data_IF_383994844443
#
_entry.id   IF_383994844443
#
_cell.length_a   1.000
_cell.length_b   1.000
_cell.length_c   1.000
_cell.angle_alpha   90.00
_cell.angle_beta   90.00
_cell.angle_gamma   90.00
#
_symmetry.space_group_name_H-M   'P 1'
#
loop_
_entity.id
_entity.type
_entity.pdbx_description
1 polymer ?
#
# COMPACT_ATOMS: atom_id res chain seq x y z
N UNK A 1 1.76 -13.58 19.58
CA UNK A 1 2.39 -13.37 18.76
C UNK A 1 2.06 -11.63 18.75
N UNK A 2 2.96 -11.09 19.28
CA UNK A 2 3.02 -9.64 19.41
C UNK A 2 3.77 -9.46 18.31
N UNK A 3 2.65 -8.71 16.99
CA UNK A 3 3.33 -8.03 15.77
C UNK A 3 3.71 -6.85 16.41
N UNK A 4 4.84 -6.19 16.53
CA UNK A 4 5.19 -5.10 16.58
C UNK A 4 4.93 -3.98 15.51
N UNK A 5 4.16 -3.37 16.22
CA UNK A 5 2.99 -2.52 14.74
C UNK A 5 4.07 -1.53 14.65
N UNK A 6 5.37 -1.52 13.62
CA UNK A 6 5.69 -0.41 13.32
C UNK A 6 4.95 0.59 12.44
N UNK A 7 4.89 1.75 12.87
CA UNK A 7 3.93 2.82 12.01
C UNK A 7 4.45 2.97 10.61
N UNK A 8 5.67 2.36 10.45
CA UNK A 8 6.49 2.48 8.86
C UNK A 8 5.68 1.15 7.93
N UNK A 9 5.25 -0.09 8.50
CA UNK A 9 5.04 -1.17 7.72
C UNK A 9 3.09 -0.64 7.79
N UNK A 10 2.49 -0.42 8.12
CA UNK A 10 0.79 0.66 8.13
C UNK A 10 0.82 1.35 6.84
N UNK A 11 1.35 2.07 6.56
CA UNK A 11 2.01 3.18 5.30
C UNK A 11 1.54 2.22 4.28
N UNK A 12 2.24 1.10 3.47
CA UNK A 12 2.26 0.52 2.92
C UNK A 12 1.16 -0.55 2.40
N UNK A 13 0.71 -1.21 3.38
CA UNK A 13 -0.22 -2.13 3.27
C UNK A 13 -1.21 -2.01 2.87
N UNK A 14 -1.84 -0.38 2.71
CA UNK A 14 -2.87 0.03 2.72
C UNK A 14 -3.18 0.69 0.31
N UNK A 15 -2.17 1.41 0.56
CA UNK A 15 -1.87 1.85 -1.00
C UNK A 15 -1.67 0.69 -1.87
N UNK A 16 -1.54 -0.44 -1.67
CA UNK A 16 -0.73 -2.01 -2.63
C UNK A 16 -1.93 -2.57 -2.50
N UNK A 17 -3.47 -2.69 -2.04
CA UNK A 17 -4.43 -3.62 -2.12
C UNK A 17 -4.65 -3.44 -3.79
N UNK A 18 -4.51 -2.05 -4.49
CA UNK A 18 -5.71 -1.09 -5.49
C UNK A 18 -4.72 -1.19 -6.46
N UNK A 19 -4.36 -2.44 -7.05
CA UNK A 19 -2.82 -2.67 -8.24
C UNK A 19 -4.11 -2.75 -9.55
N UNK A 20 -3.77 -2.79 -10.36
CA UNK A 20 -4.03 -2.27 -12.23
C UNK A 20 -5.17 -3.47 -12.25
N UNK A 21 -5.03 -4.38 -12.14
CA UNK A 21 -6.10 -5.76 -12.39
C UNK A 21 -7.11 -6.10 -11.44
N UNK A 22 -6.73 -5.83 -10.34
CA UNK A 22 -8.04 -6.09 -8.73
C UNK A 22 -7.06 -5.64 -7.86
N UNK A 23 -7.67 -6.52 -7.06
CA UNK A 23 -7.14 -7.12 -5.39
C UNK A 23 -6.11 -8.28 -5.41
N UNK A 24 -5.72 -8.70 -6.50
CA UNK A 24 -4.71 -10.03 -6.74
C UNK A 24 -3.33 -9.56 -6.42
N UNK A 25 -2.76 -10.16 -5.85
CA UNK A 25 -0.99 -9.87 -5.17
C UNK A 25 -0.65 -10.64 -6.11
N UNK A 26 0.69 -9.79 -6.60
CA UNK A 26 1.42 -9.97 -8.19
C UNK A 26 2.53 -9.94 -7.34
N UNK A 27 2.83 -9.77 -6.10
CA UNK A 27 4.45 -9.13 -5.59
C UNK A 27 5.01 -10.69 -5.00
N UNK A 28 4.72 -11.68 -6.45
CA UNK A 28 5.88 -12.74 -6.71
C UNK A 28 7.19 -13.16 -7.33
N UNK A 29 7.97 -13.65 -6.66
CA UNK A 29 8.91 -13.02 -7.35
C UNK A 29 8.82 -14.15 -9.36
N UNK A 30 9.81 -13.45 -10.23
CA UNK A 30 9.12 -13.92 -11.64
C UNK A 30 9.26 -14.99 -11.60
N UNK A 31 7.99 -15.82 -12.05
CA UNK A 31 7.98 -17.11 -12.75
C UNK A 31 8.95 -17.08 -14.32
N UNK A 32 8.81 -16.01 -15.20
CA UNK A 32 9.33 -15.90 -16.40
C UNK A 32 10.80 -15.01 -16.26
N UNK A 33 11.08 -14.85 -17.64
CA UNK A 33 11.71 -13.67 -17.78
C UNK A 33 11.44 -12.43 -17.47
N UNK A 34 10.27 -11.98 -17.07
CA UNK A 34 10.01 -10.52 -16.71
C UNK A 34 10.78 -9.83 -15.66
N UNK A 35 11.26 -8.64 -15.28
CA UNK A 35 11.19 -8.01 -14.23
C UNK A 35 10.43 -8.19 -13.14
N UNK A 36 10.24 -8.31 -11.80
CA UNK A 36 9.15 -8.21 -10.77
C UNK A 36 8.57 -6.49 -10.25
N UNK A 37 7.52 -6.17 -10.60
CA UNK A 37 7.37 -5.17 -9.67
C UNK A 37 7.82 -4.50 -8.49
N UNK A 38 8.06 -5.87 -7.95
CA UNK A 38 9.32 -4.85 -7.00
C UNK A 38 10.83 -4.47 -7.06
N UNK A 39 10.76 -4.34 -8.24
CA UNK A 39 11.76 -3.39 -8.92
C UNK A 39 11.55 -2.38 -9.23
N UNK A 40 10.10 -1.62 -9.07
CA UNK A 40 9.95 -0.59 -9.54
C UNK A 40 10.03 0.32 -8.74
N UNK A 41 10.51 1.25 -9.55
CA UNK A 41 10.65 2.73 -7.74
C UNK A 41 9.37 3.21 -7.42
N UNK A 42 8.12 3.15 -7.40
CA UNK A 42 7.21 3.32 -6.78
C UNK A 42 6.88 2.10 -5.65
N UNK A 43 7.31 0.62 -5.90
CA UNK A 43 7.30 -0.11 -5.06
C UNK A 43 8.36 -0.40 -4.16
N UNK A 44 9.72 0.17 -4.33
CA UNK A 44 10.78 0.72 -3.44
C UNK A 44 10.20 0.53 -2.00
N UNK A 45 9.68 1.41 -1.89
CA UNK A 45 8.92 1.47 -0.75
C UNK A 45 8.88 -0.13 0.50
N UNK A 46 7.75 -0.76 -0.52
CA UNK A 46 7.42 -1.70 -0.11
C UNK A 46 8.16 -2.60 1.00
N UNK A 47 7.27 -3.12 2.01
CA UNK A 47 7.94 -3.70 3.26
C UNK A 47 7.01 -5.19 4.03
N UNK A 48 7.52 -5.87 4.61
CA UNK A 48 6.59 -6.98 4.94
C UNK A 48 5.83 -8.34 4.53
N UNK A 49 6.97 -8.31 3.04
CA UNK A 49 7.50 -9.64 2.25
C UNK A 49 7.67 -11.56 3.40
N UNK A 50 8.40 -10.79 3.93
CA UNK A 50 8.83 -11.98 5.36
C UNK A 50 7.59 -12.25 6.07
N UNK A 51 7.06 -11.56 6.54
CA UNK A 51 6.18 -11.59 7.40
C UNK A 51 4.39 -12.56 6.22
N UNK A 52 4.42 -11.53 5.53
CA UNK A 52 2.95 -12.72 4.45
C UNK A 52 3.72 -14.13 3.90
N UNK A 53 4.90 -13.94 4.11
CA UNK A 53 5.35 -15.54 3.48
C UNK A 53 5.04 -16.99 4.88
N UNK A 54 5.87 -15.73 5.99
CA UNK A 54 5.51 -16.76 6.97
C UNK A 54 3.95 -16.78 7.54
N UNK A 55 3.03 -16.12 7.56
CA UNK A 55 1.74 -16.55 7.40
C UNK A 55 1.22 -17.58 6.80
N UNK A 56 1.91 -17.58 5.50
CA UNK A 56 1.36 -18.21 4.44
C UNK A 56 1.87 -19.78 4.76
N UNK A 57 3.15 -20.02 5.05
CA UNK A 57 3.68 -21.43 5.68
C UNK A 57 2.89 -21.60 6.89
N UNK A 58 2.81 -21.25 7.79
CA UNK A 58 1.48 -21.64 8.74
C UNK A 58 0.27 -21.89 8.55
N UNK A 59 -0.07 -21.14 7.54
CA UNK A 59 -1.75 -21.41 7.16
C UNK A 59 -1.92 -22.70 5.76
N UNK A 60 -0.30 -23.14 5.31
CA UNK A 60 -0.56 -24.12 4.33
C UNK A 60 -0.76 -25.22 5.62
N UNK A 61 0.42 -25.51 6.36
CA UNK A 61 0.37 -26.46 7.08
C UNK A 61 -1.09 -26.98 8.19
N UNK A 62 -2.15 -25.94 7.91
CA UNK A 62 -3.29 -26.28 8.48
C UNK A 62 -4.67 -26.21 7.14
N UNK A 63 -4.40 -25.88 6.40
CA UNK A 63 -5.62 -25.58 5.07
C UNK A 63 -4.95 -25.54 3.95
N UNK A 64 -4.15 -26.40 3.55
CA UNK A 64 -3.26 -26.78 1.89
C UNK A 64 -3.95 -26.37 1.17
N UNK A 65 -3.56 -25.82 0.29
CA UNK A 65 -4.00 -24.62 -0.91
C UNK A 65 -4.66 -24.09 -0.73
N UNK A 66 -5.65 -23.44 0.27
CA UNK A 66 -7.24 -22.87 0.46
C UNK A 66 -7.05 -21.73 0.59
N UNK A 67 -5.66 -20.74 0.99
CA UNK A 67 -6.14 -19.47 1.43
C UNK A 67 -4.98 -18.51 0.54
N UNK A 68 -5.26 -17.90 -0.52
CA UNK A 68 -4.67 -17.00 -1.32
C UNK A 68 -3.96 -15.74 -0.22
N UNK A 69 -2.73 -15.81 -1.18
CA UNK A 69 -2.02 -14.47 -0.91
C UNK A 69 -2.50 -13.30 -0.73
N UNK A 70 -3.40 -12.89 -1.51
CA UNK A 70 -4.36 -12.09 -1.78
C UNK A 70 -5.62 -11.58 -0.72
N UNK A 71 -5.87 -12.84 -0.42
CA UNK A 71 -6.71 -12.56 1.15
C UNK A 71 -5.90 -12.89 2.28
N UNK A 72 -4.89 -13.21 2.34
CA UNK A 72 -3.85 -13.05 3.62
C UNK A 72 -3.37 -11.39 3.29
N UNK A 73 -2.93 -10.94 2.75
CA UNK A 73 -2.83 -9.09 2.86
C UNK A 73 -4.05 -8.45 3.14
N UNK A 74 -5.05 -8.59 2.47
CA UNK A 74 -6.51 -8.44 2.43
C UNK A 74 -6.70 -8.31 3.88
N UNK A 75 -6.63 -9.53 4.95
CA UNK A 75 -7.38 -9.79 5.75
C UNK A 75 -6.20 -9.55 7.20
N UNK A 76 -5.14 -9.31 6.89
CA UNK A 76 -3.80 -8.99 7.56
C UNK A 76 -3.65 -7.39 7.56
N UNK A 77 -3.72 -6.41 6.54
CA UNK A 77 -4.97 -5.17 6.45
C UNK A 77 -5.49 -4.77 7.20
N UNK A 78 -6.67 -5.62 7.69
CA UNK A 78 -7.82 -5.37 7.83
C UNK A 78 -7.56 -5.81 9.65
N UNK A 79 -6.55 -6.68 10.14
CA UNK A 79 -6.36 -6.50 11.60
C UNK A 79 -5.27 -5.48 11.64
N UNK A 80 -4.30 -4.98 10.81
CA UNK A 80 -3.75 -3.86 10.96
C UNK A 80 -4.38 -2.45 11.22
N UNK A 81 -5.53 -2.46 10.53
CA UNK A 81 -6.16 -1.06 10.91
C UNK A 81 -7.06 -1.48 12.37
N UNK A 82 -7.49 -2.32 12.94
CA UNK A 82 -8.02 -2.16 13.99
C UNK A 82 -6.79 -2.17 15.14
N UNK A 83 -5.85 -3.11 14.92
CA UNK A 83 -5.23 -2.89 15.80
C UNK A 83 -4.11 -1.39 16.36
N UNK A 84 -4.53 -0.44 14.92
CA UNK A 84 -3.80 1.08 14.81
C UNK A 84 -4.51 2.02 15.47
N UNK A 85 -5.96 1.38 16.29
CA UNK A 85 -7.22 2.05 16.90
C UNK A 85 -8.36 2.38 15.54
N UNK A 86 -8.02 1.71 14.56
CA UNK A 86 -8.69 2.43 13.62
C UNK A 86 -10.41 1.27 13.56
N UNK A 87 -11.29 1.18 12.52
CA UNK A 87 -12.72 0.47 12.33
C UNK A 87 -12.65 -0.76 12.67
N UNK A 88 -13.09 -1.31 13.05
CA UNK A 88 -12.94 -2.82 13.16
C UNK A 88 -13.80 -3.25 12.08
N UNK A 89 -13.79 -3.64 10.79
CA UNK A 89 -15.02 -4.19 9.63
C UNK A 89 -14.80 -5.43 9.24
N UNK A 90 -15.67 -6.11 8.37
CA UNK A 90 -15.31 -7.46 7.78
C UNK A 90 -14.85 -7.35 6.22
N UNK A 91 -13.79 -8.30 5.91
CA UNK A 91 -13.35 -8.09 4.63
C UNK A 91 -14.00 -9.25 3.90
N UNK A 92 -14.37 -9.19 2.53
CA UNK A 92 -14.98 -10.21 1.61
C UNK A 92 -13.72 -11.15 1.39
N UNK A 93 -14.04 -12.62 1.30
CA UNK A 93 -12.67 -13.34 1.07
C UNK A 93 -13.05 -14.02 -0.31
N UNK A 94 -12.15 -14.59 -0.86
CA UNK A 94 -12.17 -15.15 -2.38
C UNK A 94 -11.24 -15.18 -3.16
N UNK A 95 -10.49 -13.92 -2.98
CA UNK A 95 -9.35 -13.28 -4.40
C UNK A 95 -8.41 -14.43 -4.22
N UNK A 96 -7.85 -14.47 -5.84
CA UNK A 96 -6.64 -15.65 -6.37
C UNK A 96 -5.75 -15.11 -6.33
N UNK A 97 -4.47 -15.65 -6.63
CA UNK A 97 -3.12 -15.17 -6.82
C UNK A 97 -3.29 -14.95 -7.88
N UNK A 98 -1.87 -13.53 -8.42
CA UNK A 98 -2.16 -13.41 -10.03
C UNK A 98 -0.84 -14.64 -10.15
N UNK A 99 -0.68 -14.92 -11.66
CA UNK A 99 0.30 -15.75 -11.96
C UNK A 99 1.46 -15.19 -12.91
N UNK A 100 1.11 -13.55 -13.21
CA UNK A 100 2.32 -12.58 -13.67
C UNK A 100 2.72 -11.29 -13.20
N UNK A 101 3.85 -11.76 -13.06
CA UNK A 101 4.40 -10.70 -12.14
C UNK A 101 5.68 -9.71 -13.28
N UNK A 102 5.04 -8.41 -13.70
CA UNK A 102 5.52 -7.44 -14.49
C UNK A 102 5.68 -5.92 -14.21
N UNK A 103 6.94 -5.14 -14.29
CA UNK A 103 7.45 -3.47 -14.11
C UNK A 103 6.31 -3.10 -14.35
N UNK A 104 6.40 -3.34 -16.12
CA UNK A 104 5.47 -2.58 -16.63
C UNK A 104 4.10 -2.59 -15.97
N UNK A 105 3.51 -3.20 -15.28
CA UNK A 105 2.38 -3.45 -14.83
C UNK A 105 2.11 -2.02 -13.88
N UNK A 106 2.65 -1.61 -13.07
CA UNK A 106 3.03 -0.61 -12.12
C UNK A 106 2.49 0.61 -12.35
N UNK A 107 1.12 0.88 -11.94
CA UNK A 107 0.70 2.47 -12.57
C UNK A 107 -0.03 2.98 -10.51
N UNK A 108 0.75 3.80 -10.24
CA UNK A 108 0.62 4.09 -9.18
C UNK A 108 1.07 5.67 -8.92
N UNK A 109 -0.21 6.75 -8.32
CA UNK A 109 -0.16 7.68 -8.59
C UNK A 109 1.33 8.42 -7.34
N UNK A 110 1.90 8.93 -8.08
CA UNK A 110 3.30 9.65 -7.50
C UNK A 110 2.85 10.86 -6.08
N UNK A 111 3.69 11.15 -5.16
CA UNK A 111 3.23 11.97 -4.12
C UNK A 111 3.08 13.40 -4.42
N UNK A 112 3.71 13.49 -5.39
CA UNK A 112 3.31 15.09 -6.42
C UNK A 112 2.11 15.24 -7.34
N UNK A 113 1.36 14.23 -7.07
CA UNK A 113 0.21 14.32 -7.98
C UNK A 113 -0.70 15.37 -7.75
N UNK A 114 -1.63 16.30 -8.91
CA UNK A 114 -2.21 16.83 -8.74
C UNK A 114 -3.85 16.25 -8.40
N UNK A 115 -4.23 16.97 -7.20
CA UNK A 115 -5.80 16.86 -7.03
C UNK A 115 -6.60 16.35 -8.37
N UNK A 116 -6.85 16.71 -9.44
CA UNK A 116 -7.64 16.51 -10.72
C UNK A 116 -6.86 15.22 -11.19
N UNK A 117 -5.50 15.20 -11.47
CA UNK A 117 -4.96 13.44 -11.98
C UNK A 117 -5.22 12.17 -10.61
N UNK A 118 -5.23 12.64 -9.46
CA UNK A 118 -5.46 11.92 -8.33
C UNK A 118 -6.81 11.18 -8.30
N UNK A 119 -7.79 12.38 -8.81
CA UNK A 119 -9.22 11.83 -8.89
C UNK A 119 -9.71 11.41 -10.29
N UNK A 120 -8.84 11.59 -10.91
CA UNK A 120 -8.70 10.87 -12.33
C UNK A 120 -8.38 9.11 -12.37
N UNK A 121 -7.14 9.28 -11.33
CA UNK A 121 -6.92 7.68 -11.22
C UNK A 121 -7.52 6.87 -10.60
N UNK A 122 -8.13 7.59 -9.62
CA UNK A 122 -9.06 6.55 -9.04
C UNK A 122 -10.55 6.41 -9.57
N UNK A 123 -11.26 6.97 -9.99
CA UNK A 123 -12.57 6.83 -11.11
C UNK A 123 -12.49 6.07 -11.99
N UNK A 124 -11.17 6.37 -12.57
CA UNK A 124 -10.73 5.32 -13.44
C UNK A 124 -10.73 3.44 -13.34
N UNK A 125 -10.60 3.89 -12.18
CA UNK A 125 -10.88 2.35 -11.31
C UNK A 125 -12.05 1.59 -10.70
N UNK A 126 -13.21 2.53 -11.13
CA UNK A 126 -14.31 2.48 -10.60
C UNK A 126 -14.29 3.24 -8.75
N UNK A 127 -13.46 3.72 -8.53
CA UNK A 127 -13.76 4.26 -7.18
C UNK A 127 -13.75 5.59 -7.14
N UNK A 128 -15.16 6.00 -6.21
CA UNK A 128 -15.56 7.30 -6.19
C UNK A 128 -14.72 8.38 -5.51
N UNK A 129 -14.84 9.49 -5.51
CA UNK A 129 -13.78 11.02 -4.91
C UNK A 129 -13.95 10.78 -3.37
N UNK A 130 -15.21 10.16 -2.81
CA UNK A 130 -15.40 9.93 -1.59
C UNK A 130 -14.83 9.18 -0.96
N UNK A 131 -14.42 7.83 -1.43
CA UNK A 131 -13.78 6.40 -1.33
C UNK A 131 -12.09 6.72 -1.52
N UNK A 132 -11.91 8.00 -2.23
CA UNK A 132 -10.52 8.15 -2.75
C UNK A 132 -9.48 9.29 -1.62
N UNK A 133 -11.34 10.06 -1.12
CA UNK A 133 -10.80 10.58 0.49
C UNK A 133 -10.26 9.92 1.25
N UNK A 134 -11.27 8.64 1.46
CA UNK A 134 -11.20 8.20 2.76
C UNK A 134 -10.16 6.91 2.74
N UNK A 135 -9.42 6.59 1.27
CA UNK A 135 -8.53 6.15 1.04
C UNK A 135 -6.87 6.67 1.41
N UNK A 136 -6.98 7.80 1.07
CA UNK A 136 -5.97 9.07 1.63
C UNK A 136 -5.55 8.81 3.22
N UNK A 137 -7.01 8.32 3.45
CA UNK A 137 -6.80 8.62 5.34
C UNK A 137 -5.80 7.76 5.84
N UNK A 138 -5.74 6.20 5.27
CA UNK A 138 -4.38 5.51 5.38
C UNK A 138 -2.61 6.34 5.09
N UNK A 139 -3.18 7.50 4.97
CA UNK A 139 -1.65 8.29 5.00
C UNK A 139 -1.88 9.25 6.73
N UNK A 140 -2.32 8.57 7.31
CA UNK A 140 -1.91 9.26 9.45
C UNK A 140 -1.33 8.40 9.78
N UNK A 141 -0.18 7.56 9.16
CA UNK A 141 0.44 7.00 9.61
C UNK A 141 1.99 6.93 8.80
N UNK A 142 2.31 8.03 7.96
CA UNK A 142 2.84 8.16 6.87
C UNK A 142 3.69 9.62 6.75
N UNK A 143 4.89 10.05 6.40
CA UNK A 143 5.81 10.93 6.33
C UNK A 143 6.37 10.88 4.98
N UNK A 144 5.84 11.36 4.09
CA UNK A 144 6.60 11.62 2.36
C UNK A 144 6.51 12.97 2.18
N UNK A 145 7.23 13.90 2.80
CA UNK A 145 6.54 15.51 2.43
C UNK A 145 8.11 16.23 2.85
N UNK A 146 9.16 15.69 2.43
CA UNK A 146 10.76 16.08 2.83
C UNK A 146 10.54 17.15 2.23
N UNK A 147 10.61 17.02 0.35
CA UNK A 147 11.01 17.88 -0.93
C UNK A 147 9.70 19.11 -0.58
N UNK A 148 8.48 19.13 -0.10
CA UNK A 148 7.78 20.23 0.12
C UNK A 148 7.98 20.97 1.36
N UNK A 149 9.03 20.79 2.05
CA UNK A 149 9.86 21.72 3.50
C UNK A 149 11.04 22.47 2.81
N UNK A 150 11.40 21.51 1.85
CA UNK A 150 12.83 22.20 1.35
C UNK A 150 12.90 22.70 -0.35
N UNK A 151 12.21 22.37 -0.84
CA UNK A 151 12.65 22.13 -2.52
C UNK A 151 11.31 22.14 -3.59
N UNK A 152 10.13 22.39 -3.19
CA UNK A 152 8.92 23.04 -3.27
C UNK A 152 9.13 24.01 -4.78
N UNK A 153 9.72 24.49 -6.07
CA UNK A 153 9.76 24.90 -6.88
C UNK A 153 10.86 26.21 -6.09
N UNK A 154 12.20 25.42 -5.63
CA UNK A 154 13.05 26.05 -4.89
C UNK A 154 12.96 27.05 -3.60
N UNK A 155 11.75 26.65 -3.07
CA UNK A 155 10.85 27.16 -1.80
C UNK A 155 10.41 26.39 -0.89
N UNK A 156 10.13 26.48 0.20
CA UNK A 156 8.85 25.98 0.98
C UNK A 156 7.67 25.75 0.31
N UNK A 157 6.86 25.12 0.38
CA UNK A 157 5.71 25.22 -0.17
C UNK A 157 4.64 25.97 0.60
N UNK A 158 4.08 27.18 0.54
CA UNK A 158 3.24 27.84 1.04
C UNK A 158 1.80 27.43 1.82
N UNK A 159 1.90 26.63 1.24
CA UNK A 159 0.71 25.41 2.19
C UNK A 159 0.61 24.23 2.95
N UNK A 160 1.98 24.34 3.16
CA UNK A 160 2.35 23.35 4.71
C UNK A 160 2.47 24.64 6.12
N UNK A 161 2.28 23.94 7.50
CA UNK A 161 2.33 24.73 8.35
C UNK A 161 3.72 25.17 8.43
N UNK A 162 3.94 26.81 8.94
CA UNK A 162 5.26 26.69 9.04
C UNK A 162 5.79 25.97 10.12
N UNK A 163 5.67 25.60 10.94
CA UNK A 163 5.95 25.09 12.17
C UNK A 163 6.50 23.44 11.77
N UNK A 164 6.37 22.65 10.71
CA UNK A 164 6.65 21.59 10.19
C UNK A 164 8.15 21.89 10.03
N UNK A 165 8.74 22.15 9.94
CA UNK A 165 10.20 22.00 9.93
C UNK A 165 11.05 22.48 11.36
N UNK A 166 10.72 22.28 12.26
CA UNK A 166 11.41 22.78 13.26
C UNK A 166 11.44 21.62 14.32
N UNK A 167 11.22 20.69 14.95
CA UNK A 167 11.02 19.80 15.77
C UNK A 167 12.19 18.84 15.45
N UNK A 168 13.58 19.89 15.36
CA UNK A 168 14.82 18.88 15.26
C UNK A 168 15.90 19.80 16.06
N UNK A 169 15.43 19.91 17.32
CA UNK A 169 16.32 21.03 18.46
C UNK A 169 16.68 19.60 19.30
#
# INVERSE_FOLDING_TARGET
MQLESDSNHICITYIFIINVQGCDVFLIDPTNKTVSEKKDGANASVRGFDLIDEVKEALEVVCPFTVSCADIISLTTRDDVALSGGPKYSVPTGRRDGLVSNIADVELPGPDISIPALSKFFTTKGITNEEMVALLGAHTVCGFFDDRLTDFDGKRDPTMDPTMGGMGN
#
